data_IF_518046240476
#
_entry.id   IF_518046240476
#
_cell.length_a   1.000
_cell.length_b   1.000
_cell.length_c   1.000
_cell.angle_alpha   90.00
_cell.angle_beta   90.00
_cell.angle_gamma   90.00
#
_symmetry.space_group_name_H-M   'P 1'
#
loop_
_entity.id
_entity.type
_entity.pdbx_description
1 polymer ?
#
# COMPACT_ATOMS: atom_id res chain seq x y z
N UNK A 1 -20.73 -19.48 -23.70
CA UNK A 1 -18.93 -20.58 -23.71
C UNK A 1 -18.83 -20.94 -24.95
N UNK A 2 -17.97 -20.09 -25.61
CA UNK A 2 -17.19 -20.98 -27.25
C UNK A 2 -15.56 -21.97 -26.83
N UNK A 3 -15.66 -22.97 -27.60
CA UNK A 3 -14.31 -23.79 -26.77
C UNK A 3 -14.02 -24.49 -28.45
N UNK A 4 -12.91 -24.36 -28.39
CA UNK A 4 -12.38 -24.80 -29.80
C UNK A 4 -10.98 -25.50 -29.51
N UNK A 5 -10.95 -26.55 -30.00
CA UNK A 5 -9.62 -27.28 -30.27
C UNK A 5 -8.76 -27.96 -31.57
N UNK A 6 -7.99 -26.69 -31.63
CA UNK A 6 -7.33 -27.23 -33.07
C UNK A 6 -5.54 -27.14 -32.69
N UNK A 7 -4.80 -27.64 -33.61
CA UNK A 7 -2.88 -27.61 -33.15
C UNK A 7 -2.88 -27.63 -31.61
N UNK A 8 -3.58 -28.78 -31.17
CA UNK A 8 -3.01 -29.24 -30.05
C UNK A 8 -3.08 -27.84 -29.12
N UNK A 9 -4.00 -26.75 -29.45
CA UNK A 9 -4.48 -25.70 -28.26
C UNK A 9 -6.44 -25.76 -28.04
N UNK A 10 -5.98 -25.62 -26.42
CA UNK A 10 -7.66 -25.87 -26.13
C UNK A 10 -7.88 -23.91 -25.92
N UNK A 11 -9.01 -23.47 -26.24
CA UNK A 11 -9.17 -22.26 -26.34
C UNK A 11 -10.53 -22.18 -25.84
N UNK A 12 -10.91 -21.67 -24.48
CA UNK A 12 -12.18 -21.55 -23.54
C UNK A 12 -12.37 -19.70 -23.57
N UNK A 13 -13.68 -19.47 -24.23
CA UNK A 13 -13.89 -17.76 -24.23
C UNK A 13 -15.08 -17.65 -23.17
N UNK A 14 -15.09 -17.39 -22.08
CA UNK A 14 -15.41 -17.12 -21.03
C UNK A 14 -16.90 -16.21 -21.55
N UNK A 15 -17.85 -16.35 -21.08
CA UNK A 15 -19.32 -15.01 -21.32
C UNK A 15 -18.84 -13.99 -20.89
N UNK A 16 -19.40 -13.20 -20.37
CA UNK A 16 -19.69 -11.68 -19.92
C UNK A 16 -18.57 -10.78 -19.88
N UNK A 17 -17.78 -10.81 -20.56
CA UNK A 17 -16.42 -9.96 -20.45
C UNK A 17 -15.08 -10.90 -19.85
N UNK A 18 -15.31 -11.75 -19.13
CA UNK A 18 -14.72 -12.08 -18.31
C UNK A 18 -13.23 -13.15 -18.98
N UNK A 19 -13.71 -12.70 -20.35
CA UNK A 19 -12.11 -13.05 -20.92
C UNK A 19 -11.85 -14.28 -21.61
N UNK A 20 -10.65 -15.14 -21.43
CA UNK A 20 -10.17 -16.32 -22.37
C UNK A 20 -9.20 -17.05 -21.76
N UNK A 21 -9.18 -18.28 -21.69
CA UNK A 21 -8.44 -19.65 -21.75
C UNK A 21 -7.93 -20.09 -22.63
N UNK A 22 -6.71 -19.98 -22.47
CA UNK A 22 -5.68 -20.65 -23.87
C UNK A 22 -4.92 -21.61 -23.15
N UNK A 23 -4.87 -23.22 -23.14
CA UNK A 23 -4.27 -23.97 -23.08
C UNK A 23 -3.12 -24.48 -24.68
N UNK A 24 -1.83 -24.43 -24.06
CA UNK A 24 -1.01 -24.97 -25.61
C UNK A 24 0.46 -25.03 -24.96
N UNK A 25 0.82 -25.97 -25.90
CA UNK A 25 2.06 -26.00 -25.82
C UNK A 25 3.34 -25.45 -25.53
N UNK A 26 4.00 -25.25 -24.65
CA UNK A 26 5.47 -24.78 -24.03
C UNK A 26 6.13 -24.22 -25.38
N UNK A 27 6.13 -25.08 -26.51
CA UNK A 27 7.20 -24.67 -27.81
C UNK A 27 6.34 -23.69 -28.36
N UNK A 28 5.03 -23.37 -28.22
CA UNK A 28 3.99 -23.00 -29.22
C UNK A 28 3.98 -21.40 -28.24
N UNK A 29 4.26 -21.25 -27.17
CA UNK A 29 4.36 -20.22 -26.19
C UNK A 29 5.06 -19.21 -26.55
N UNK A 30 4.37 -17.57 -27.02
CA UNK A 30 5.13 -16.66 -26.96
C UNK A 30 4.67 -16.03 -25.73
N UNK A 31 5.49 -14.90 -24.96
CA UNK A 31 5.28 -14.56 -24.05
C UNK A 31 4.54 -13.28 -24.51
N UNK A 32 3.32 -12.38 -23.70
CA UNK A 32 2.56 -11.56 -24.10
C UNK A 32 2.31 -10.95 -22.63
N UNK A 33 2.84 -9.45 -22.54
CA UNK A 33 2.43 -9.33 -21.24
C UNK A 33 1.27 -8.78 -21.04
N UNK A 34 0.29 -8.80 -21.85
CA UNK A 34 -1.01 -8.77 -21.80
C UNK A 34 -1.83 -9.82 -21.63
N UNK A 35 -1.54 -10.78 -20.95
CA UNK A 35 -1.80 -12.17 -21.07
C UNK A 35 -1.35 -12.95 -19.29
N UNK A 36 -1.61 -13.28 -18.38
CA UNK A 36 -1.39 -14.12 -17.42
C UNK A 36 -0.93 -15.18 -18.01
N UNK A 37 0.07 -15.48 -17.52
CA UNK A 37 0.66 -16.92 -18.06
C UNK A 37 1.40 -17.91 -16.85
N UNK A 38 0.78 -19.04 -16.88
CA UNK A 38 1.13 -19.85 -16.12
C UNK A 38 1.46 -21.19 -16.46
N UNK A 39 2.67 -21.49 -16.31
CA UNK A 39 3.54 -23.03 -16.37
C UNK A 39 3.04 -24.00 -15.71
N UNK A 40 2.66 -25.00 -16.22
CA UNK A 40 2.45 -26.25 -15.70
C UNK A 40 3.21 -27.26 -16.11
N UNK A 41 3.78 -28.90 -15.86
CA UNK A 41 4.18 -30.01 -15.46
C UNK A 41 2.90 -31.17 -15.63
N UNK A 42 2.56 -31.63 -16.85
CA UNK A 42 1.01 -32.10 -16.12
C UNK A 42 0.26 -31.28 -15.34
N UNK A 43 -0.63 -31.91 -14.17
CA UNK A 43 -1.58 -31.57 -13.47
C UNK A 43 -0.93 -30.17 -12.65
N UNK A 44 0.56 -30.20 -12.48
CA UNK A 44 0.83 -29.58 -11.36
C UNK A 44 1.70 -28.14 -12.11
N UNK A 45 1.14 -26.63 -10.80
CA UNK A 45 1.99 -25.40 -11.37
C UNK A 45 3.40 -25.86 -11.41
N UNK A 46 4.01 -25.13 -12.17
CA UNK A 46 5.65 -24.98 -12.00
C UNK A 46 6.30 -23.33 -12.11
N UNK A 47 7.17 -23.43 -11.12
CA UNK A 47 7.98 -21.78 -11.53
C UNK A 47 8.51 -21.63 -12.52
N UNK A 48 9.35 -22.02 -13.43
CA UNK A 48 10.20 -21.88 -14.17
C UNK A 48 9.50 -22.55 -16.02
N UNK A 49 9.73 -21.59 -16.77
CA UNK A 49 9.28 -22.02 -18.64
C UNK A 49 10.16 -23.54 -18.57
N UNK A 50 11.12 -23.57 -18.09
CA UNK A 50 12.03 -24.55 -18.48
C UNK A 50 11.75 -26.15 -17.82
N UNK A 51 10.83 -25.74 -17.33
CA UNK A 51 10.58 -27.02 -16.08
C UNK A 51 9.09 -27.71 -16.48
N UNK A 52 7.67 -27.09 -17.92
CA UNK A 52 7.25 -26.90 -17.97
C UNK A 52 6.84 -27.67 -19.40
N UNK A 53 5.78 -28.43 -19.42
CA UNK A 53 5.30 -29.28 -20.72
C UNK A 53 4.32 -28.22 -21.24
N UNK A 54 3.53 -27.31 -20.75
CA UNK A 54 2.23 -26.67 -21.08
C UNK A 54 2.01 -25.44 -20.49
N UNK A 55 1.69 -24.07 -20.85
CA UNK A 55 1.27 -23.03 -20.17
C UNK A 55 -0.63 -23.01 -20.06
N UNK A 56 -1.15 -21.74 -19.20
CA UNK A 56 -2.02 -21.73 -19.12
C UNK A 56 -2.38 -19.96 -19.60
N UNK A 57 -2.41 -19.62 -20.60
CA UNK A 57 -2.29 -18.25 -20.83
C UNK A 57 -4.25 -17.81 -20.57
N UNK A 58 -4.09 -16.82 -19.70
CA UNK A 58 -5.57 -16.24 -19.25
C UNK A 58 -5.28 -14.77 -19.92
N UNK A 59 -6.61 -14.15 -20.77
CA UNK A 59 -6.65 -12.75 -20.87
C UNK A 59 -8.01 -12.77 -20.15
N UNK A 60 -7.11 -11.89 -19.47
CA UNK A 60 -7.88 -11.24 -18.26
C UNK A 60 -8.85 -10.55 -18.38
N UNK A 61 -10.33 -9.66 -17.58
CA UNK A 61 -10.86 -8.55 -17.80
C UNK A 61 -10.13 -7.03 -17.75
N UNK A 62 -10.78 -6.74 -18.14
CA UNK A 62 -10.17 -4.84 -18.13
C UNK A 62 -9.79 -4.80 -16.44
N UNK A 63 -10.65 -5.05 -15.11
CA UNK A 63 -10.51 -4.81 -14.18
C UNK A 63 -9.22 -5.38 -13.33
N UNK A 64 -8.87 -6.54 -14.04
CA UNK A 64 -7.71 -7.39 -13.45
C UNK A 64 -6.11 -7.09 -14.28
N UNK A 65 -4.97 -6.78 -13.65
CA UNK A 65 -3.88 -6.55 -14.31
C UNK A 65 -3.53 -8.37 -14.46
N UNK A 66 -2.80 -8.58 -15.51
CA UNK A 66 -2.91 -9.83 -15.78
C UNK A 66 -1.50 -10.55 -14.65
N UNK A 67 -0.80 -9.43 -14.36
CA UNK A 67 0.44 -9.55 -13.44
C UNK A 67 0.48 -9.98 -11.82
N UNK A 68 -0.96 -9.53 -11.42
CA UNK A 68 -1.52 -10.17 -10.44
C UNK A 68 -2.44 -11.16 -10.07
N UNK A 69 -3.14 -11.46 -11.53
CA UNK A 69 -3.69 -12.98 -11.64
C UNK A 69 -2.46 -14.22 -11.57
N UNK A 70 -0.95 -13.66 -12.03
CA UNK A 70 -0.15 -14.89 -11.94
C UNK A 70 0.26 -14.64 -10.53
N UNK A 71 1.21 -13.43 -10.03
CA UNK A 71 1.12 -13.20 -8.33
C UNK A 71 0.37 -14.05 -7.65
N UNK A 72 -1.05 -13.80 -7.76
CA UNK A 72 -2.30 -14.65 -7.08
C UNK A 72 -1.93 -16.20 -7.01
N UNK A 73 -1.82 -16.55 -7.92
CA UNK A 73 -2.06 -17.58 -8.52
C UNK A 73 -0.56 -18.72 -7.73
N UNK A 74 0.53 -17.87 -8.03
CA UNK A 74 2.04 -17.91 -7.48
C UNK A 74 1.97 -17.91 -5.71
N UNK A 75 1.04 -17.51 -4.99
CA UNK A 75 1.19 -17.24 -3.43
C UNK A 75 1.74 -15.97 -2.91
N UNK A 76 2.01 -14.77 -3.64
CA UNK A 76 2.65 -13.66 -3.76
C UNK A 76 1.79 -12.83 -2.89
N UNK A 77 2.40 -11.82 -2.23
CA UNK A 77 1.65 -10.86 -1.83
C UNK A 77 1.10 -9.84 -2.46
N UNK A 78 -0.35 -9.83 -2.09
CA UNK A 78 -1.15 -8.51 -2.77
C UNK A 78 -2.21 -7.87 -2.61
N UNK A 79 -2.30 -6.42 -2.76
CA UNK A 79 -3.30 -5.56 -1.73
C UNK A 79 -4.23 -6.37 -1.95
N UNK A 80 -5.39 -6.10 -0.65
CA UNK A 80 -6.58 -7.22 -0.36
C UNK A 80 -7.45 -5.99 -1.42
N UNK A 81 -7.76 -4.89 -1.82
CA UNK A 81 -8.64 -4.72 -2.03
C UNK A 81 -8.30 -5.63 -3.91
N UNK A 82 -7.25 -5.91 -4.86
CA UNK A 82 -7.32 -6.41 -5.82
C UNK A 82 -7.26 -8.20 -5.62
N UNK A 83 -6.78 -8.62 -4.28
CA UNK A 83 -6.77 -10.26 -3.64
C UNK A 83 -8.57 -11.00 -3.74
N UNK A 84 -9.24 -9.65 -3.45
CA UNK A 84 -10.48 -9.91 -3.66
C UNK A 84 -11.57 -10.39 -5.11
N UNK A 85 -11.17 -8.86 -5.76
CA UNK A 85 -11.82 -9.71 -7.47
C UNK A 85 -10.80 -10.70 -7.98
N UNK A 86 -9.70 -10.84 -7.72
CA UNK A 86 -8.91 -11.92 -8.46
C UNK A 86 -9.61 -13.23 -7.69
N UNK A 87 -9.58 -13.00 -6.52
CA UNK A 87 -10.61 -14.29 -5.88
C UNK A 87 -12.21 -14.55 -6.66
N UNK A 88 -13.04 -13.47 -6.85
CA UNK A 88 -14.34 -13.63 -7.01
C UNK A 88 -14.47 -14.29 -8.39
N UNK A 89 -13.33 -13.51 -9.25
CA UNK A 89 -12.93 -14.22 -10.74
C UNK A 89 -12.37 -15.89 -10.49
N UNK A 90 -11.84 -16.20 -10.06
CA UNK A 90 -10.95 -17.27 -9.80
C UNK A 90 -12.11 -18.34 -9.22
N UNK A 91 -12.85 -18.11 -8.78
CA UNK A 91 -14.13 -18.90 -7.98
C UNK A 91 -15.27 -18.79 -9.29
N UNK A 92 -15.39 -18.12 -10.33
CA UNK A 92 -16.39 -18.42 -11.47
C UNK A 92 -15.68 -19.38 -12.11
N UNK A 93 -14.30 -19.49 -12.42
CA UNK A 93 -13.33 -19.95 -13.34
C UNK A 93 -13.32 -21.68 -12.70
N UNK A 94 -13.75 -21.99 -11.37
CA UNK A 94 -13.47 -22.43 -10.31
C UNK A 94 -13.91 -24.35 -11.44
N UNK A 95 -15.35 -24.63 -11.36
CA UNK A 95 -15.56 -25.30 -12.11
C UNK A 95 -15.41 -26.05 -13.82
N UNK A 96 -14.59 -24.92 -13.92
CA UNK A 96 -14.08 -25.49 -15.30
C UNK A 96 -12.68 -25.84 -15.01
N UNK A 97 -11.93 -25.04 -14.34
CA UNK A 97 -10.73 -25.40 -13.96
C UNK A 97 -10.29 -26.79 -13.82
N UNK A 98 -11.49 -27.12 -12.52
CA UNK A 98 -11.46 -28.63 -11.70
C UNK A 98 -12.01 -29.74 -12.54
N UNK A 99 -12.27 -29.75 -13.71
CA UNK A 99 -13.43 -30.72 -14.69
C UNK A 99 -11.77 -30.91 -15.81
N UNK A 100 -11.11 -29.60 -16.11
CA UNK A 100 -10.03 -29.85 -16.94
C UNK A 100 -8.69 -30.42 -16.22
N UNK A 101 -8.84 -30.65 -14.42
CA UNK A 101 -8.12 -31.62 -13.74
C UNK A 101 -7.09 -30.07 -13.92
N UNK A 102 -6.72 -29.03 -13.23
CA UNK A 102 -5.57 -28.02 -13.04
C UNK A 102 -6.45 -27.58 -11.50
N UNK A 103 -5.58 -27.84 -10.70
CA UNK A 103 -5.10 -27.51 -9.32
C UNK A 103 -3.97 -26.26 -9.45
N UNK A 104 -4.58 -25.29 -8.55
CA UNK A 104 -3.69 -24.26 -8.10
C UNK A 104 -3.55 -24.27 -6.84
N UNK A 105 -2.35 -23.61 -6.16
CA UNK A 105 -2.50 -23.38 -5.19
C UNK A 105 -2.84 -21.84 -5.20
N UNK A 106 -3.73 -21.84 -4.76
CA UNK A 106 -4.74 -20.59 -4.53
C UNK A 106 -3.52 -19.98 -2.98
N UNK A 107 -3.18 -18.81 -3.27
CA UNK A 107 -3.22 -17.84 -2.08
C UNK A 107 -4.12 -18.11 -1.04
N UNK A 108 -4.00 -18.77 0.19
CA UNK A 108 -5.28 -18.47 1.24
C UNK A 108 -5.86 -16.89 0.84
N UNK A 109 -6.59 -16.88 0.28
CA UNK A 109 -8.39 -15.58 0.81
C UNK A 109 -7.52 -15.48 1.45
N UNK A 110 -6.58 -14.03 2.53
CA UNK A 110 -6.50 -14.06 3.93
C UNK A 110 -7.94 -13.59 4.31
N UNK A 111 -7.90 -14.99 5.17
CA UNK A 111 -9.76 -15.01 5.92
C UNK A 111 -9.71 -13.51 6.43
N UNK A 112 -10.81 -13.29 5.95
CA UNK A 112 -11.82 -12.28 6.54
C UNK A 112 -11.87 -12.14 8.03
N UNK A 113 -12.15 -13.24 8.54
CA UNK A 113 -12.65 -14.08 9.71
C UNK A 113 -11.90 -14.41 10.77
N UNK A 114 -10.61 -14.55 10.42
CA UNK A 114 -9.56 -14.13 11.66
C UNK A 114 -8.57 -13.26 11.16
N UNK A 115 -8.67 -11.87 11.37
CA UNK A 115 -7.52 -11.57 11.73
C UNK A 115 -7.51 -11.63 13.38
N UNK A 116 -6.34 -12.56 13.68
CA UNK A 116 -5.20 -12.08 14.44
C UNK A 116 -5.43 -10.37 14.70
N UNK A 117 -6.27 -9.93 15.75
CA UNK A 117 -5.74 -8.50 15.76
C UNK A 117 -4.83 -7.75 15.31
N UNK A 118 -4.44 -7.68 14.54
CA UNK A 118 -3.10 -6.46 14.44
C UNK A 118 -3.13 -5.63 15.50
N UNK A 119 -2.02 -5.57 16.42
CA UNK A 119 -1.81 -4.84 17.96
C UNK A 119 -3.16 -3.91 17.68
N UNK A 120 -4.28 -3.71 18.10
CA UNK A 120 -4.91 -2.00 17.30
C UNK A 120 -3.96 -0.85 17.17
N UNK A 121 -3.97 -0.98 16.05
CA UNK A 121 -2.86 0.42 16.27
C UNK A 121 -3.37 1.43 17.06
N UNK A 122 -2.12 1.88 17.92
CA UNK A 122 -2.59 2.44 19.29
C UNK A 122 -3.40 3.76 19.02
N UNK A 123 -4.47 3.48 19.35
CA UNK A 123 -5.12 4.87 19.31
C UNK A 123 -5.22 5.79 20.35
N UNK A 124 -5.01 6.88 19.48
CA UNK A 124 -4.92 8.09 20.57
C UNK A 124 -6.17 8.90 20.61
N UNK A 125 -6.12 9.45 22.04
CA UNK A 125 -7.58 9.83 22.26
C UNK A 125 -6.91 11.29 23.07
N UNK A 126 -7.37 12.46 22.53
CA UNK A 126 -7.51 14.03 23.11
C UNK A 126 -8.52 13.52 24.18
N UNK A 127 -7.41 15.35 25.39
CA UNK A 127 -8.13 15.07 26.54
C UNK A 127 -7.58 16.93 26.47
N UNK A 128 -8.99 17.17 27.58
CA UNK A 128 -8.28 18.62 27.79
C UNK A 128 -7.25 18.96 28.47
N UNK A 129 -6.74 18.22 29.11
CA UNK A 129 -5.50 17.98 30.24
C UNK A 129 -4.26 18.25 29.05
N UNK A 130 -4.19 17.39 27.58
CA UNK A 130 -3.36 17.27 26.83
C UNK A 130 -3.36 19.16 26.35
N UNK A 131 -4.22 19.52 26.18
CA UNK A 131 -4.58 21.01 25.26
C UNK A 131 -3.73 22.11 25.89
N UNK A 132 -3.11 21.90 27.00
CA UNK A 132 -2.64 22.71 27.71
C UNK A 132 -0.97 22.17 27.90
N UNK A 133 -0.39 21.35 27.65
CA UNK A 133 0.67 20.49 27.62
C UNK A 133 1.64 21.62 26.36
N UNK A 134 2.84 21.86 26.11
CA UNK A 134 3.64 21.86 25.25
C UNK A 134 4.41 20.79 24.50
N UNK A 135 4.74 20.68 23.69
CA UNK A 135 5.60 20.01 23.57
C UNK A 135 6.30 20.47 22.47
N UNK A 136 7.75 19.45 22.38
CA UNK A 136 9.01 20.29 21.61
C UNK A 136 9.39 18.85 20.99
N UNK A 137 9.60 19.45 19.44
CA UNK A 137 10.39 18.92 18.15
C UNK A 137 11.88 19.34 18.46
N UNK A 138 12.64 18.61 18.54
CA UNK A 138 14.11 18.86 18.57
C UNK A 138 14.78 17.31 17.66
N UNK A 139 14.13 17.18 16.24
CA UNK A 139 14.45 15.69 15.76
C UNK A 139 14.92 16.64 14.48
N UNK A 140 16.27 16.06 13.38
CA UNK A 140 16.66 15.50 11.95
C UNK A 140 16.50 17.26 11.46
N UNK A 141 17.24 17.96 12.39
CA UNK A 141 17.17 19.74 12.12
C UNK A 141 15.76 20.45 12.35
N UNK A 142 14.97 19.59 13.01
CA UNK A 142 13.96 20.59 12.75
C UNK A 142 13.64 20.86 14.38
N UNK A 143 13.30 21.71 14.67
CA UNK A 143 12.85 22.61 15.65
C UNK A 143 11.51 23.26 15.77
N UNK A 144 10.76 22.91 17.31
CA UNK A 144 9.45 23.01 17.07
C UNK A 144 8.94 23.01 18.34
N UNK A 145 7.79 24.27 18.98
CA UNK A 145 7.03 24.23 19.90
C UNK A 145 5.42 23.82 19.51
N UNK A 146 5.01 22.70 19.76
CA UNK A 146 3.78 22.11 19.12
C UNK A 146 2.85 22.11 20.67
N UNK A 147 1.36 22.21 20.11
CA UNK A 147 0.33 22.05 20.97
C UNK A 147 -0.73 21.52 20.39
N UNK A 148 -1.66 20.37 21.17
CA UNK A 148 -2.59 19.93 20.71
C UNK A 148 -4.17 20.25 21.11
N UNK A 149 -4.14 21.74 20.30
CA UNK A 149 -5.47 22.79 21.03
C UNK A 149 -6.45 22.23 21.44
N UNK A 150 -6.94 21.36 19.86
CA UNK A 150 -8.62 20.27 20.31
C UNK A 150 -8.04 19.34 19.76
N UNK A 151 -9.26 18.29 19.09
CA UNK A 151 -8.96 17.13 18.50
C UNK A 151 -8.64 16.75 17.31
N UNK A 152 -9.02 17.72 16.60
CA UNK A 152 -8.30 17.71 15.04
C UNK A 152 -7.77 18.96 14.59
N UNK A 153 -6.58 19.67 15.32
CA UNK A 153 -6.34 20.76 15.91
C UNK A 153 -4.95 20.77 16.04
N UNK A 154 -3.90 20.62 15.97
CA UNK A 154 -2.42 20.72 16.18
C UNK A 154 -1.82 22.41 15.89
N UNK A 155 -1.28 23.05 17.08
CA UNK A 155 -0.57 24.12 16.28
C UNK A 155 0.34 24.02 16.81
N UNK A 156 1.42 24.42 15.78
CA UNK A 156 3.16 24.18 15.57
C UNK A 156 3.08 26.63 16.05
N UNK A 157 3.73 26.79 17.26
CA UNK A 157 4.20 28.12 17.40
C UNK A 157 5.62 28.56 16.26
N UNK A 158 5.08 29.90 16.22
CA UNK A 158 5.70 30.89 15.25
C UNK A 158 7.36 30.27 15.88
N UNK A 159 8.35 30.57 15.56
CA UNK A 159 9.45 30.44 14.93
C UNK A 159 9.85 29.51 15.38
N UNK A 160 8.88 28.12 14.27
CA UNK A 160 9.47 26.88 14.18
C UNK A 160 10.47 26.45 12.72
N UNK A 161 11.44 26.03 13.12
CA UNK A 161 12.34 25.31 11.92
C UNK A 161 12.21 23.98 11.61
N UNK A 162 11.92 24.44 10.61
CA UNK A 162 11.57 23.41 9.50
C UNK A 162 12.87 22.66 8.87
N UNK A 163 13.08 21.43 8.96
CA UNK A 163 14.07 20.44 7.76
C UNK A 163 14.21 21.38 6.31
N UNK A 164 15.33 21.68 6.01
CA UNK A 164 15.74 22.24 4.72
C UNK A 164 15.25 21.08 4.03
N UNK A 165 16.15 20.39 3.52
CA UNK A 165 16.51 18.93 2.87
C UNK A 165 15.69 18.13 2.81
N UNK A 166 14.65 17.79 1.83
CA UNK A 166 14.02 16.67 1.36
C UNK A 166 14.57 15.27 1.82
N UNK A 167 14.75 14.41 2.09
CA UNK A 167 15.14 13.13 2.01
C UNK A 167 14.90 12.23 1.32
N UNK A 168 15.33 12.06 0.16
CA UNK A 168 14.91 11.38 -1.45
C UNK A 168 15.20 9.35 -1.07
N UNK A 169 14.36 8.69 -1.45
CA UNK A 169 14.85 7.73 -2.08
C UNK A 169 16.15 7.22 -2.25
N UNK A 170 16.17 5.61 -1.85
CA UNK A 170 17.39 4.90 -2.45
C UNK A 170 17.79 5.09 -3.87
N UNK A 171 16.88 5.07 -4.49
CA UNK A 171 16.83 5.44 -6.41
C UNK A 171 16.75 7.06 -6.52
N UNK A 172 17.03 7.91 -5.44
CA UNK A 172 16.97 9.14 -5.93
C UNK A 172 15.42 9.78 -6.24
N UNK A 173 14.58 8.86 -5.93
CA UNK A 173 13.04 9.63 -6.33
C UNK A 173 12.71 10.21 -5.07
N UNK A 174 11.66 10.74 -5.27
CA UNK A 174 10.80 11.53 -4.15
C UNK A 174 9.84 10.29 -4.01
N UNK A 175 9.72 9.98 -2.64
CA UNK A 175 8.67 9.44 -1.83
C UNK A 175 7.22 9.70 -1.95
N UNK A 176 6.40 9.10 -1.40
CA UNK A 176 5.10 9.96 -1.62
C UNK A 176 5.14 10.74 -0.06
N UNK A 177 5.40 10.50 1.22
CA UNK A 177 5.86 11.41 2.19
C UNK A 177 6.27 12.59 2.34
N UNK A 178 7.42 12.92 1.02
CA UNK A 178 7.79 13.90 0.85
C UNK A 178 6.99 14.49 0.08
N UNK A 179 6.45 14.13 -1.26
CA UNK A 179 5.34 14.76 -2.12
C UNK A 179 4.23 15.12 -1.30
N UNK A 180 3.69 14.58 -0.33
CA UNK A 180 2.84 14.92 1.07
C UNK A 180 3.47 15.94 1.68
N UNK A 181 4.26 16.18 2.42
CA UNK A 181 5.09 17.15 2.79
C UNK A 181 4.82 18.17 2.34
N UNK A 182 5.73 18.09 0.66
CA UNK A 182 6.02 19.76 -0.11
C UNK A 182 4.45 20.27 -0.29
N UNK A 183 3.72 19.65 -0.84
CA UNK A 183 2.23 20.16 -1.06
C UNK A 183 1.51 20.72 0.46
N UNK A 184 1.91 20.09 1.70
CA UNK A 184 1.81 20.84 2.76
C UNK A 184 2.52 21.91 3.39
N UNK A 185 3.93 22.43 2.90
CA UNK A 185 4.44 23.49 3.23
C UNK A 185 4.10 24.44 1.91
N UNK A 186 3.70 24.23 0.64
CA UNK A 186 3.33 25.09 -0.17
C UNK A 186 1.90 25.82 0.35
N UNK A 187 1.17 24.80 0.86
CA UNK A 187 -0.46 25.55 1.40
C UNK A 187 -0.18 25.95 2.38
N UNK A 188 1.32 26.36 3.54
CA UNK A 188 1.51 26.48 4.35
C UNK A 188 2.69 28.40 3.88
N UNK A 189 2.90 28.23 2.70
CA UNK A 189 3.86 29.06 2.08
C UNK A 189 3.62 30.59 2.63
N UNK A 190 2.59 31.15 3.06
CA UNK A 190 2.74 32.21 3.72
C UNK A 190 3.39 32.88 5.05
N UNK A 191 3.37 31.35 5.74
CA UNK A 191 3.86 31.67 7.26
C UNK A 191 4.70 30.25 7.64
N UNK A 192 5.96 30.38 6.24
CA UNK A 192 6.98 29.89 6.37
C UNK A 192 7.97 31.16 5.56
N UNK A 193 8.96 31.52 6.12
CA UNK A 193 9.77 32.29 5.62
C UNK A 193 11.07 31.67 4.84
N UNK A 194 11.94 32.38 4.05
CA UNK A 194 12.42 31.74 3.26
C UNK A 194 14.09 31.22 3.52
N UNK A 195 14.20 31.60 4.99
CA UNK A 195 15.03 30.50 5.72
C UNK A 195 14.41 29.36 6.48
N UNK A 196 13.48 28.77 6.10
CA UNK A 196 12.71 27.92 6.86
C UNK A 196 12.37 27.67 7.87
N UNK A 197 12.08 28.88 8.43
CA UNK A 197 11.57 29.56 10.18
C UNK A 197 10.07 29.97 9.90
N UNK A 198 9.09 29.35 10.53
CA UNK A 198 7.78 29.93 10.44
C UNK A 198 7.71 31.31 10.87
N UNK A 199 6.65 32.31 10.17
CA UNK A 199 6.40 33.49 10.33
C UNK A 199 5.33 33.58 11.37
N UNK A 200 4.35 32.76 11.12
CA UNK A 200 3.50 33.06 12.32
C UNK A 200 3.04 31.34 12.94
N UNK A 201 2.05 31.24 13.30
CA UNK A 201 1.32 30.00 13.84
C UNK A 201 0.90 29.07 13.27
N UNK A 202 1.29 27.70 13.12
CA UNK A 202 0.80 26.83 11.69
C UNK A 202 -0.37 25.63 12.30
N UNK A 203 -1.45 26.20 11.98
CA UNK A 203 -2.24 24.97 12.68
C UNK A 203 -2.84 23.59 11.84
N UNK A 204 -2.49 22.75 11.79
CA UNK A 204 -2.85 21.44 11.30
C UNK A 204 -3.90 19.89 11.97
N UNK A 205 -4.22 19.20 11.26
CA UNK A 205 -4.93 18.61 11.85
C UNK A 205 -4.57 17.54 12.47
N UNK A 206 -3.56 17.07 12.22
CA UNK A 206 -3.08 15.50 13.13
C UNK A 206 -1.46 15.90 13.35
N UNK A 207 -1.10 15.25 14.58
CA UNK A 207 0.53 14.46 14.82
C UNK A 207 1.05 14.49 13.24
N UNK A 208 0.85 13.59 12.29
CA UNK A 208 1.36 13.04 11.35
C UNK A 208 1.48 14.41 10.06
N UNK A 209 0.96 14.98 10.07
CA UNK A 209 0.79 16.44 9.67
C UNK A 209 1.85 17.23 10.10
N UNK A 210 1.87 17.43 11.53
CA UNK A 210 2.84 18.40 12.32
C UNK A 210 4.34 16.98 11.56
N UNK A 211 4.31 16.38 11.70
CA UNK A 211 5.61 15.39 11.15
C UNK A 211 6.36 15.32 9.80
N UNK A 212 5.27 15.58 9.05
CA UNK A 212 5.41 15.45 7.50
C UNK A 212 5.59 17.43 7.43
N UNK A 213 5.31 18.40 7.78
CA UNK A 213 5.68 19.66 7.87
C UNK A 213 7.03 19.68 8.31
N UNK A 214 7.36 19.69 9.37
CA UNK A 214 8.58 19.59 9.94
C UNK A 214 9.75 19.18 9.58
N UNK A 215 9.76 17.32 9.14
CA UNK A 215 10.74 16.73 8.89
C UNK A 215 10.44 15.79 7.80
N UNK A 216 9.45 15.85 6.80
CA UNK A 216 8.96 15.22 5.90
C UNK A 216 8.62 13.74 6.63
N UNK A 217 8.02 13.30 7.90
CA UNK A 217 7.72 12.34 8.28
C UNK A 217 8.79 11.27 8.46
N UNK A 218 8.74 9.92 7.86
CA UNK A 218 9.96 9.46 8.02
C UNK A 218 10.33 8.61 9.71
N UNK A 219 9.80 9.13 10.44
CA UNK A 219 9.51 8.57 12.01
C UNK A 219 8.52 8.72 12.45
N UNK A 220 7.69 8.02 14.24
CA UNK A 220 7.24 8.25 14.73
C UNK A 220 6.38 9.27 15.60
N UNK A 221 6.33 10.36 14.95
CA UNK A 221 5.46 11.92 15.72
C UNK A 221 5.66 11.43 17.12
N UNK A 222 4.54 10.65 17.24
CA UNK A 222 3.84 10.47 18.22
C UNK A 222 4.69 10.38 19.77
N UNK A 223 6.23 9.79 19.37
CA UNK A 223 7.38 9.92 19.84
C UNK A 223 8.26 10.53 19.68
N UNK A 224 8.57 11.66 18.77
CA UNK A 224 9.16 12.48 18.93
C UNK A 224 8.43 13.90 19.64
N UNK A 225 7.60 14.17 19.74
CA UNK A 225 6.94 15.25 20.29
C UNK A 225 6.64 14.82 21.83
N UNK A 226 7.73 15.55 22.76
CA UNK A 226 8.23 15.47 24.24
C UNK A 226 7.64 16.67 24.59
N UNK A 227 7.19 16.47 26.17
CA UNK A 227 7.23 17.77 27.10
C UNK A 227 8.47 17.77 27.92
N UNK A 228 8.64 19.03 28.76
CA UNK A 228 9.79 19.77 29.27
C UNK A 228 10.59 18.20 30.04
N UNK A 229 9.40 17.30 31.00
CA UNK A 229 10.31 16.11 31.20
C UNK A 229 10.45 14.86 30.45
N UNK A 230 10.39 15.15 28.99
CA UNK A 230 11.09 14.46 27.90
C UNK A 230 9.71 12.79 27.75
N UNK A 231 8.65 13.64 28.45
CA UNK A 231 7.26 12.53 28.19
C UNK A 231 6.51 12.78 27.08
N UNK A 232 5.95 11.62 25.93
CA UNK A 232 6.15 11.67 24.95
C UNK A 232 4.14 12.11 24.66
N UNK A 233 3.86 12.62 23.65
CA UNK A 233 2.67 13.03 23.22
C UNK A 233 2.17 11.51 23.28
N UNK A 234 2.36 10.50 22.45
CA UNK A 234 2.18 8.96 23.32
C UNK A 234 1.93 8.40 24.56
N UNK A 235 2.52 8.91 25.09
CA UNK A 235 2.35 8.58 26.65
C UNK A 235 1.13 9.19 27.70
N UNK A 236 0.92 10.45 26.62
CA UNK A 236 -0.46 10.79 27.47
C UNK A 236 -1.68 10.62 26.39
N UNK A 237 -1.61 10.21 25.91
CA UNK A 237 -2.75 10.05 25.03
C UNK A 237 -3.00 8.58 24.49
N UNK A 238 -2.41 7.58 24.27
CA UNK A 238 -2.57 6.54 23.90
C UNK A 238 -3.83 5.22 25.18
N UNK A 239 -4.23 5.37 24.02
CA UNK A 239 -5.97 4.13 24.93
C UNK A 239 -4.98 2.71 24.65
N UNK A 240 -5.13 2.41 25.88
CA UNK A 240 -4.85 0.96 26.26
C UNK A 240 -6.21 -0.14 25.83
#
# INVERSE_FOLDING_TARGET
MPISFIDNRLSITFDDSQGQLDILDIADFSADATKAAIYFNGNQPVSKKSDADRVLAFTTPADIDPAYLVKYLTAKKLPANQSKIIADYLESLAPILDKLGYQFQASEVADASVKKAAPAKAQHRFSKAVSTIPFFVDHDSAKAEVYWAKRNEMIIKKGAILKKEMPLNKDGSVGFAQKFAMTLRDEQASAIGPDFVTTTDITLKSVNEVGHLLYFAGTNSWLVLKDETGRTIDDYTVVK
#
